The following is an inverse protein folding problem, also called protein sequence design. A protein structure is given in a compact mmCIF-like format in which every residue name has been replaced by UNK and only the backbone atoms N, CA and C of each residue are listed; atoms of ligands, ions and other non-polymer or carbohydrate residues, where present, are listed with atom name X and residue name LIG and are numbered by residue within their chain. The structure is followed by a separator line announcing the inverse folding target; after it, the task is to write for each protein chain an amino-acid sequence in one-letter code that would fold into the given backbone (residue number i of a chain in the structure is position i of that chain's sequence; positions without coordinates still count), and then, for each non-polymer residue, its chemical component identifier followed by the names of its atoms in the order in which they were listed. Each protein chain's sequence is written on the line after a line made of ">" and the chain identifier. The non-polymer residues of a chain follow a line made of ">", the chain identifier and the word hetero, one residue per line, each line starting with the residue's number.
data_IF_964145329913
#
_entry.id   IF_964145329913
#
_cell.length_a   1.000
_cell.length_b   1.000
_cell.length_c   1.000
_cell.angle_alpha   90.00
_cell.angle_beta   90.00
_cell.angle_gamma   90.00
#
_symmetry.space_group_name_H-M   'P 1'
#
loop_
_entity.id
_entity.type
_entity.pdbx_description
1 polymer ?
#
# COMPACT_ATOMS: atom_id res chain seq x y z
N UNK A 1 29.82 -9.58 -8.13
CA UNK A 1 29.31 -8.08 -8.03
C UNK A 1 28.93 -8.22 -6.47
N UNK A 2 29.72 -7.28 -5.76
CA UNK A 2 29.13 -6.85 -4.24
C UNK A 2 28.60 -5.36 -4.56
N UNK A 3 27.50 -4.93 -3.29
CA UNK A 3 26.97 -3.65 -3.06
C UNK A 3 28.56 -3.55 -1.90
N UNK A 4 29.04 -2.15 -1.92
CA UNK A 4 30.15 -1.73 -0.63
C UNK A 4 29.02 -0.78 -0.22
N UNK A 5 29.27 -0.22 1.28
CA UNK A 5 28.51 0.62 1.96
C UNK A 5 28.55 1.96 2.29
N UNK A 6 30.60 1.82 2.00
CA UNK A 6 31.17 3.18 1.85
C UNK A 6 31.92 3.05 0.67
N UNK A 7 32.26 3.97 -0.24
CA UNK A 7 33.55 3.79 -1.40
C UNK A 7 35.25 3.76 -0.47
N UNK A 8 35.70 3.17 -0.76
CA UNK A 8 37.37 2.93 -0.68
C UNK A 8 38.52 3.76 -1.80
N UNK A 9 38.15 5.16 -2.11
CA UNK A 9 39.28 5.79 -2.98
C UNK A 9 40.47 5.33 -2.39
N UNK A 10 41.58 4.73 -3.38
CA UNK A 10 43.21 4.60 -2.89
C UNK A 10 43.66 3.21 -2.17
N UNK A 11 42.11 2.59 -1.51
CA UNK A 11 42.74 1.21 -0.93
C UNK A 11 41.65 0.25 -1.16
N UNK A 12 42.56 -0.85 -1.02
CA UNK A 12 41.50 -1.98 -1.46
C UNK A 12 40.11 -2.17 -0.92
N UNK A 13 39.22 -2.42 -1.62
CA UNK A 13 38.10 -2.90 -1.26
C UNK A 13 37.53 -3.65 0.04
N UNK A 14 36.87 -3.33 0.80
CA UNK A 14 36.60 -4.11 1.83
C UNK A 14 35.35 -5.10 1.36
N UNK A 15 35.36 -6.25 1.65
CA UNK A 15 34.21 -7.56 1.19
C UNK A 15 32.93 -6.85 1.37
N UNK A 16 32.62 -6.57 -0.02
CA UNK A 16 30.99 -6.51 -0.16
C UNK A 16 30.19 -7.36 -0.01
N UNK A 17 29.00 -6.78 0.59
CA UNK A 17 27.57 -7.80 0.34
C UNK A 17 27.53 -8.51 -0.99
N UNK A 18 26.84 -9.67 -0.65
CA UNK A 18 26.21 -10.38 -2.13
C UNK A 18 25.21 -9.59 -2.14
N UNK A 19 24.17 -9.16 -3.17
CA UNK A 19 23.23 -9.09 -3.79
C UNK A 19 21.93 -10.46 -3.27
N UNK A 20 20.81 -10.05 -2.56
CA UNK A 20 20.10 -11.00 -2.34
C UNK A 20 18.97 -10.89 -3.54
N UNK A 21 18.79 -11.72 -3.95
CA UNK A 21 17.73 -12.05 -5.37
C UNK A 21 16.04 -11.41 -4.90
N UNK A 22 15.89 -10.49 -6.24
CA UNK A 22 14.66 -9.92 -5.91
C UNK A 22 13.57 -10.89 -5.53
N UNK A 23 13.69 -11.78 -6.16
CA UNK A 23 12.32 -13.18 -5.70
C UNK A 23 12.76 -13.88 -4.78
N UNK A 24 13.75 -13.52 -3.73
CA UNK A 24 14.57 -13.93 -2.49
C UNK A 24 12.73 -13.73 -1.39
N UNK A 25 11.88 -13.75 -1.69
CA UNK A 25 10.34 -13.58 -1.00
C UNK A 25 10.40 -14.65 0.36
N UNK A 26 9.65 -14.30 1.23
CA UNK A 26 8.94 -15.22 2.43
C UNK A 26 7.96 -15.57 1.96
N UNK A 27 7.19 -16.23 1.65
CA UNK A 27 6.07 -17.17 1.98
C UNK A 27 5.28 -17.51 2.90
N UNK A 28 3.48 -17.05 2.96
CA UNK A 28 2.85 -17.07 3.85
C UNK A 28 1.82 -18.47 3.28
N UNK A 29 1.52 -19.05 4.02
CA UNK A 29 0.90 -20.14 3.93
C UNK A 29 -0.83 -20.19 3.64
N UNK A 30 -1.54 -18.85 4.17
CA UNK A 30 -2.21 -17.88 3.90
C UNK A 30 -2.11 -16.30 3.64
N UNK A 31 -3.21 -17.05 2.11
CA UNK A 31 -3.23 -15.54 1.29
C UNK A 31 -3.74 -14.04 1.99
N UNK A 32 -3.34 -12.87 1.73
CA UNK A 32 -4.08 -11.35 1.95
C UNK A 32 -5.67 -11.88 2.05
N UNK A 33 -6.58 -11.28 3.00
CA UNK A 33 -7.66 -11.65 2.75
C UNK A 33 -8.69 -11.78 3.99
N UNK A 34 -10.07 -11.23 4.30
CA UNK A 34 -10.98 -11.84 5.33
C UNK A 34 -11.07 -12.77 5.60
N UNK A 35 -11.28 -13.09 6.81
CA UNK A 35 -11.29 -14.63 7.82
C UNK A 35 -12.61 -13.95 9.10
N UNK A 36 -13.34 -15.31 8.88
CA UNK A 36 -14.51 -15.28 10.57
C UNK A 36 -13.57 -15.68 11.71
N UNK A 37 -12.71 -16.22 11.68
CA UNK A 37 -11.96 -16.73 12.57
C UNK A 37 -10.43 -16.25 12.63
N UNK A 38 -9.41 -16.23 13.63
CA UNK A 38 -8.14 -16.54 14.19
C UNK A 38 -7.91 -17.42 13.04
N UNK A 39 -6.72 -17.11 12.90
CA UNK A 39 -5.96 -17.70 11.50
C UNK A 39 -4.14 -18.06 12.38
N UNK A 40 -3.44 -18.92 12.40
CA UNK A 40 -2.15 -19.41 11.85
C UNK A 40 -1.71 -19.50 11.04
N UNK A 41 -0.43 -18.44 11.03
CA UNK A 41 0.29 -18.16 9.99
C UNK A 41 1.89 -18.97 9.52
N UNK A 42 1.89 -19.79 8.85
CA UNK A 42 3.58 -20.50 8.64
C UNK A 42 4.35 -19.88 7.83
N UNK A 43 5.30 -19.61 7.68
CA UNK A 43 6.38 -19.12 6.85
C UNK A 43 7.19 -19.38 6.44
N UNK A 44 7.65 -19.55 5.25
CA UNK A 44 8.49 -20.63 4.27
C UNK A 44 9.12 -19.50 3.71
N UNK A 45 10.76 -19.60 2.80
CA UNK A 45 11.59 -19.30 1.69
C UNK A 45 12.35 -20.50 1.25
N UNK A 46 12.59 -19.78 0.00
CA UNK A 46 12.89 -21.20 -0.74
C UNK A 46 15.21 -20.83 -0.57
N UNK A 47 14.84 -19.78 -0.07
CA UNK A 47 16.55 -19.09 0.07
C UNK A 47 16.92 -19.44 1.68
N UNK A 48 18.07 -19.51 1.86
CA UNK A 48 18.43 -20.06 3.09
C UNK A 48 18.96 -18.65 4.38
N UNK A 49 18.47 -18.09 5.29
CA UNK A 49 18.47 -16.67 5.75
C UNK A 49 17.45 -16.69 7.15
N UNK A 50 17.37 -15.98 7.86
CA UNK A 50 16.39 -15.86 8.78
C UNK A 50 15.08 -14.88 8.76
N UNK A 51 14.21 -15.35 9.27
CA UNK A 51 13.01 -14.66 8.49
C UNK A 51 12.42 -13.76 9.63
N UNK A 52 12.43 -12.30 9.54
CA UNK A 52 12.01 -11.54 10.67
C UNK A 52 10.43 -11.10 10.15
N UNK A 53 9.90 -10.93 10.73
CA UNK A 53 8.32 -10.22 10.43
C UNK A 53 8.37 -8.67 11.63
N UNK A 54 7.29 -8.14 11.30
CA UNK A 54 6.74 -7.23 12.05
C UNK A 54 4.78 -7.39 11.60
N UNK A 55 4.46 -7.07 12.77
CA UNK A 55 2.59 -7.13 12.76
C UNK A 55 2.01 -5.75 13.00
N UNK A 56 3.27 -4.67 12.62
CA UNK A 56 2.24 -3.21 12.72
C UNK A 56 2.55 -2.15 11.26
N UNK A 57 2.65 -3.17 10.48
CA UNK A 57 3.23 -2.52 9.17
C UNK A 57 5.24 -1.89 9.09
N UNK A 58 5.50 -1.60 10.10
CA UNK A 58 7.15 -1.35 10.09
C UNK A 58 7.40 -2.36 9.14
N UNK A 59 8.82 -1.87 8.66
CA UNK A 59 10.02 -2.54 7.98
C UNK A 59 10.99 -3.90 8.98
N UNK A 60 10.66 -4.68 8.44
CA UNK A 60 11.19 -5.75 9.12
C UNK A 60 13.00 -5.81 9.50
N UNK A 61 13.60 -5.60 10.31
CA UNK A 61 14.84 -6.11 10.16
C UNK A 61 15.46 -6.95 11.84
N UNK A 62 16.69 -7.34 12.02
CA UNK A 62 17.50 -7.62 13.20
C UNK A 62 16.70 -7.56 14.30
N UNK A 63 16.32 -6.29 15.01
CA UNK A 63 15.56 -5.85 15.76
C UNK A 63 14.14 -6.13 16.24
N UNK A 64 13.84 -6.84 15.28
CA UNK A 64 12.08 -7.17 15.09
C UNK A 64 11.94 -8.67 15.60
N UNK A 65 10.73 -9.04 15.73
CA UNK A 65 10.54 -10.27 16.06
C UNK A 65 10.92 -11.42 14.91
N UNK A 66 11.93 -12.65 15.58
CA UNK A 66 12.58 -13.48 14.17
C UNK A 66 11.22 -15.01 14.59
N UNK A 67 11.28 -15.42 13.03
CA UNK A 67 10.44 -16.25 13.29
C UNK A 67 10.60 -17.88 13.56
N UNK A 68 10.24 -18.20 14.71
CA UNK A 68 10.27 -19.62 15.30
C UNK A 68 9.57 -20.45 15.14
N UNK A 69 8.39 -20.07 15.29
CA UNK A 69 7.14 -20.65 15.55
C UNK A 69 5.59 -20.03 14.29
N UNK A 70 4.96 -20.97 13.79
CA UNK A 70 3.68 -20.26 13.67
C UNK A 70 3.01 -19.00 14.56
N UNK A 71 2.42 -17.71 13.64
CA UNK A 71 1.99 -16.76 14.32
C UNK A 71 0.55 -16.80 14.30
N UNK A 72 -0.19 -16.57 15.52
CA UNK A 72 -1.50 -16.32 15.59
C UNK A 72 -2.09 -15.29 14.96
N UNK A 73 -3.08 -14.90 14.37
CA UNK A 73 -3.66 -13.44 13.99
C UNK A 73 -5.01 -13.46 14.55
N UNK A 74 -5.31 -12.93 14.98
CA UNK A 74 -6.91 -12.69 15.97
C UNK A 74 -7.10 -11.47 16.04
N UNK A 75 -6.90 -10.58 15.35
CA UNK A 75 -7.44 -8.91 14.75
C UNK A 75 -6.77 -8.75 13.66
N UNK A 76 -7.14 -7.54 12.93
CA UNK A 76 -6.65 -6.89 11.62
C UNK A 76 -5.32 -6.48 11.87
N UNK A 77 -4.68 -7.25 11.22
CA UNK A 77 -2.51 -7.22 11.23
C UNK A 77 -2.03 -7.18 9.64
N UNK A 78 -1.23 -6.09 9.28
CA UNK A 78 -0.53 -5.76 8.78
C UNK A 78 0.61 -6.63 9.06
N UNK A 79 1.03 -8.05 8.51
CA UNK A 79 1.79 -9.00 8.78
C UNK A 79 3.36 -8.67 7.47
N UNK A 80 4.48 -7.92 7.58
CA UNK A 80 5.31 -7.51 6.77
C UNK A 80 6.85 -8.66 7.85
N UNK A 81 6.98 -9.27 6.26
CA UNK A 81 8.08 -10.35 6.28
C UNK A 81 9.66 -10.16 5.79
N UNK A 82 10.45 -9.86 6.03
CA UNK A 82 11.61 -10.17 5.14
C UNK A 82 13.04 -11.57 5.50
N UNK A 83 13.78 -12.04 4.66
CA UNK A 83 14.63 -12.54 4.92
C UNK A 83 15.81 -12.02 4.93
N UNK A 84 16.59 -11.95 5.91
CA UNK A 84 17.74 -11.37 6.34
C UNK A 84 19.22 -12.75 5.92
N UNK A 85 19.72 -12.80 5.73
CA UNK A 85 21.26 -13.38 5.55
C UNK A 85 22.52 -12.58 5.53
N UNK A 86 23.72 -13.47 6.60
CA UNK A 86 24.62 -12.79 6.41
C UNK A 86 25.47 -12.87 5.76
N UNK A 87 26.14 -11.35 5.32
CA UNK A 87 26.88 -11.41 3.87
C UNK A 87 26.34 -11.12 2.98
N UNK A 88 25.22 -10.55 3.24
CA UNK A 88 23.73 -10.23 1.86
C UNK A 88 23.27 -9.06 1.86
N UNK A 89 22.81 -7.84 1.10
CA UNK A 89 21.62 -7.25 1.05
C UNK A 89 20.69 -7.36 2.11
N UNK A 90 19.81 -6.46 2.30
CA UNK A 90 18.38 -6.75 2.61
C UNK A 90 17.32 -7.50 1.57
N UNK A 91 16.53 -8.93 1.95
CA UNK A 91 15.39 -9.09 1.29
C UNK A 91 14.64 -8.32 0.88
N UNK A 92 13.81 -8.64 -0.28
CA UNK A 92 12.41 -7.47 -0.80
C UNK A 92 11.45 -7.88 0.83
N UNK A 93 10.68 -6.93 0.96
CA UNK A 93 9.63 -6.88 2.17
C UNK A 93 8.67 -7.80 1.49
N UNK A 94 8.29 -9.12 2.23
CA UNK A 94 6.32 -9.73 1.73
C UNK A 94 5.32 -8.79 2.61
N UNK A 95 4.51 -8.75 2.39
CA UNK A 95 3.39 -7.61 2.66
C UNK A 95 2.19 -8.59 2.40
N UNK A 96 1.30 -9.01 3.88
CA UNK A 96 0.27 -9.53 3.92
C UNK A 96 -0.92 -8.80 4.88
N UNK A 97 -1.84 -8.56 4.76
CA UNK A 97 -2.96 -7.37 5.25
C UNK A 97 -4.19 -8.99 6.01
N UNK A 98 -4.53 -8.96 7.08
CA UNK A 98 -5.12 -10.50 7.54
C UNK A 98 -6.38 -9.03 7.73
N UNK A 99 -7.87 -9.72 7.75
CA UNK A 99 -8.83 -8.77 7.82
C UNK A 99 -9.83 -9.78 9.01
N UNK A 100 -9.84 -9.88 10.32
CA UNK A 100 -10.58 -10.75 10.97
C UNK A 100 -11.61 -10.49 11.55
N UNK A 101 -13.00 -11.22 11.69
CA UNK A 101 -14.23 -10.76 11.64
C UNK A 101 -14.74 -9.35 11.66
N UNK A 102 -14.13 -8.82 10.16
CA UNK A 102 -14.61 -7.42 9.79
C UNK A 102 -15.13 -7.95 8.13
N UNK A 103 -16.44 -6.99 8.39
CA UNK A 103 -17.00 -7.05 7.09
C UNK A 103 -17.31 -5.29 6.57
N UNK A 104 -17.58 -5.19 5.48
CA UNK A 104 -17.96 -4.49 4.39
C UNK A 104 -18.65 -4.27 3.56
N UNK A 105 -19.01 -2.91 2.96
CA UNK A 105 -20.30 -3.15 2.18
C UNK A 105 -19.18 -2.25 0.66
N UNK A 106 -18.37 -1.51 0.78
CA UNK A 106 -17.42 -1.01 -0.34
C UNK A 106 -16.46 -1.78 -0.30
N UNK A 107 -15.74 -1.53 -1.43
CA UNK A 107 -14.29 -2.42 -1.73
C UNK A 107 -13.35 -1.60 -1.13
N UNK A 108 -12.32 -2.34 -1.05
CA UNK A 108 -11.18 -1.92 -0.03
C UNK A 108 -9.75 -1.95 -0.34
N UNK A 109 -8.99 -0.49 -0.03
CA UNK A 109 -7.79 -0.25 -0.52
C UNK A 109 -7.02 -0.12 1.06
N UNK A 110 -6.32 -1.72 0.94
CA UNK A 110 -5.05 -1.63 1.87
C UNK A 110 -3.85 -1.13 1.84
N UNK A 111 -3.13 -0.18 2.36
CA UNK A 111 -2.15 0.72 2.27
C UNK A 111 -1.24 -0.08 3.15
N UNK A 112 -0.22 -0.34 2.66
CA UNK A 112 0.56 -0.72 4.33
C UNK A 112 2.02 -0.12 3.79
N UNK A 113 2.70 0.55 4.59
CA UNK A 113 3.84 0.92 4.32
C UNK A 113 4.29 1.58 5.88
N UNK A 114 6.18 1.33 6.33
CA UNK A 114 6.69 1.60 7.53
C UNK A 114 5.58 3.17 7.92
N UNK A 115 5.60 2.88 9.37
CA UNK A 115 4.34 4.22 10.27
C UNK A 115 5.22 5.65 10.01
N UNK A 116 6.95 5.16 10.10
CA UNK A 116 7.68 6.49 9.68
C UNK A 116 7.69 6.99 8.49
N UNK A 117 7.44 6.27 7.29
CA UNK A 117 7.54 7.20 5.92
C UNK A 117 6.17 7.97 6.03
N UNK A 118 5.00 8.03 6.73
CA UNK A 118 3.67 8.93 6.98
C UNK A 118 3.65 10.11 8.04
N UNK A 119 4.28 9.30 9.36
CA UNK A 119 4.56 10.21 10.86
C UNK A 119 5.73 10.60 11.21
N UNK A 120 6.82 10.36 10.65
CA UNK A 120 8.36 10.67 11.17
C UNK A 120 8.16 12.26 10.87
N UNK A 121 8.62 13.23 11.98
CA UNK A 121 8.72 14.58 12.03
C UNK A 121 9.76 15.06 10.51
N UNK A 122 10.32 14.70 10.64
CA UNK A 122 11.59 15.19 9.16
C UNK A 122 11.52 14.01 7.84
N UNK A 123 10.95 12.94 7.85
CA UNK A 123 10.68 12.51 6.51
C UNK A 123 9.01 11.70 5.98
N UNK A 124 8.27 11.94 7.57
CA UNK A 124 7.36 11.44 6.72
C UNK A 124 6.43 12.23 5.97
N UNK A 125 5.49 11.68 4.98
CA UNK A 125 4.93 12.19 4.22
C UNK A 125 3.38 13.14 4.59
N UNK A 126 2.98 13.01 5.85
CA UNK A 126 1.92 13.26 6.38
C UNK A 126 2.39 14.32 7.14
N UNK A 127 3.60 14.41 7.90
CA UNK A 127 4.47 15.51 8.90
C UNK A 127 4.56 16.85 7.74
N UNK A 128 4.86 16.21 6.72
CA UNK A 128 5.84 17.79 6.13
C UNK A 128 5.25 17.05 4.67
N UNK A 129 3.64 17.83 4.82
CA UNK A 129 2.51 17.28 3.35
C UNK A 129 3.24 18.51 2.09
N UNK A 130 3.48 19.86 2.94
CA UNK A 130 3.88 21.03 1.60
C UNK A 130 5.11 20.27 1.07
N UNK A 131 6.11 19.71 0.84
CA UNK A 131 6.91 18.93 0.03
C UNK A 131 6.43 18.27 -1.33
N UNK A 132 6.97 18.81 -1.97
CA UNK A 132 5.80 17.73 -3.37
C UNK A 132 6.81 17.17 -4.00
N UNK A 133 6.48 16.18 -4.74
CA UNK A 133 6.98 14.95 -4.51
C UNK A 133 7.60 14.35 -4.23
N UNK A 134 7.80 14.36 -2.96
CA UNK A 134 7.98 13.50 -2.11
C UNK A 134 7.89 11.85 -2.10
N UNK A 135 7.95 10.84 -2.35
CA UNK A 135 7.27 9.30 -2.55
C UNK A 135 7.41 8.86 -1.33
N UNK A 136 7.09 7.59 -1.02
CA UNK A 136 7.59 6.33 -0.02
C UNK A 136 7.10 5.26 -0.47
N UNK A 137 7.73 4.43 -0.14
CA UNK A 137 7.38 2.65 -0.79
C UNK A 137 5.97 2.45 0.05
N UNK A 138 5.27 2.06 -0.49
CA UNK A 138 4.19 1.51 0.08
C UNK A 138 3.87 -0.49 -0.78
N UNK A 139 2.88 -0.90 0.06
CA UNK A 139 2.18 -1.85 -0.59
C UNK A 139 0.64 -1.85 -0.55
N UNK A 140 0.11 -2.59 -1.74
CA UNK A 140 -1.36 -1.67 -1.61
C UNK A 140 -2.14 -3.45 -2.46
N UNK A 141 -3.19 -3.89 -1.19
CA UNK A 141 -4.00 -5.16 -1.82
C UNK A 141 -5.41 -3.88 -1.82
N UNK A 142 -5.91 -4.73 -2.80
CA UNK A 142 -7.31 -4.23 -3.67
C UNK A 142 -7.95 -5.36 -3.20
N UNK A 143 -9.51 -5.34 -2.73
CA UNK A 143 -10.31 -6.19 -2.20
C UNK A 143 -11.88 -5.39 -3.14
N UNK A 144 -11.80 -6.37 -3.78
CA UNK A 144 -13.22 -5.98 -4.81
C UNK A 144 -14.53 -7.07 -4.02
N UNK A 145 -15.73 -6.47 -4.74
CA UNK A 145 -16.83 -7.37 -4.84
C UNK A 145 -17.18 -8.19 -5.85
N UNK A 146 -17.10 -9.32 -6.01
CA UNK A 146 -17.72 -9.85 -7.43
C UNK A 146 -19.44 -9.46 -7.47
N UNK A 147 -19.77 -10.22 -8.77
CA UNK A 147 -21.72 -10.24 -9.13
C UNK A 147 -22.08 -10.50 -7.66
N UNK A 148 -21.80 -11.71 -6.87
CA UNK A 148 -22.51 -11.51 -6.14
C UNK A 148 -22.34 -11.15 -4.64
N UNK A 149 -21.48 -10.14 -4.22
CA UNK A 149 -20.88 -9.36 -3.23
C UNK A 149 -19.97 -9.96 -2.25
N UNK A 150 -19.19 -11.33 -3.35
CA UNK A 150 -18.12 -12.21 -2.28
C UNK A 150 -17.18 -11.28 -2.93
N UNK A 151 -16.34 -10.85 -0.97
CA UNK A 151 -14.89 -10.48 -1.45
C UNK A 151 -13.68 -10.98 -2.47
N UNK A 152 -13.20 -10.64 -3.20
CA UNK A 152 -12.45 -10.64 -4.34
C UNK A 152 -10.90 -9.94 -3.85
N UNK A 153 -10.07 -10.88 -3.62
CA UNK A 153 -8.74 -10.10 -3.60
C UNK A 153 -8.16 -10.14 -5.09
N UNK A 154 -8.54 -8.66 -5.63
CA UNK A 154 -8.35 -8.58 -6.84
C UNK A 154 -7.05 -8.10 -7.30
N UNK A 155 -5.92 -7.13 -6.52
CA UNK A 155 -4.92 -7.48 -6.83
C UNK A 155 -3.77 -6.85 -5.61
N UNK A 156 -2.53 -7.57 -5.59
CA UNK A 156 -1.57 -7.23 -4.72
C UNK A 156 -0.06 -6.52 -5.52
N UNK A 157 0.08 -5.20 -5.20
CA UNK A 157 1.19 -4.14 -5.41
C UNK A 157 1.73 -3.57 -4.88
N UNK A 158 3.30 -3.77 -5.47
CA UNK A 158 4.19 -2.32 -4.90
C UNK A 158 4.43 -1.48 -5.52
N UNK A 159 4.12 -0.14 -4.64
CA UNK A 159 3.77 1.09 -5.22
C UNK A 159 4.56 2.19 -4.52
N UNK A 160 4.72 3.13 -5.31
CA UNK A 160 5.13 4.87 -4.21
C UNK A 160 3.85 5.35 -3.99
N UNK A 161 3.89 6.29 -2.74
CA UNK A 161 2.78 6.79 -2.49
C UNK A 161 3.23 8.66 -2.40
N UNK A 162 2.57 9.26 -2.47
CA UNK A 162 2.62 11.04 -1.99
C UNK A 162 1.56 11.52 -1.97
N UNK A 163 1.55 12.36 -0.94
CA UNK A 163 0.29 13.39 -0.42
C UNK A 163 0.07 14.29 -1.89
N UNK A 164 -1.30 14.26 -2.14
CA UNK A 164 -2.13 14.84 -3.55
C UNK A 164 -2.63 16.26 -2.98
N UNK A 165 -2.97 16.72 -4.30
CA UNK A 165 -3.34 18.09 -3.92
C UNK A 165 -2.56 19.33 -4.17
N UNK A 166 -3.23 20.39 -3.77
CA UNK A 166 -3.21 21.82 -3.88
C UNK A 166 -2.90 22.19 -2.80
N UNK A 167 -3.90 23.09 -1.64
CA UNK A 167 -4.18 23.56 -1.35
C UNK A 167 -5.16 22.48 0.06
N UNK A 168 -5.60 21.14 -0.72
CA UNK A 168 -6.13 20.20 0.19
C UNK A 168 -5.49 19.55 1.21
N UNK A 169 -3.65 19.20 0.60
CA UNK A 169 -2.38 19.09 1.34
C UNK A 169 -2.70 19.36 2.93
N UNK A 170 -3.23 20.43 3.37
CA UNK A 170 -3.53 20.96 4.83
C UNK A 170 -4.41 20.57 5.93
N UNK A 171 -5.53 19.90 5.24
CA UNK A 171 -6.72 19.14 5.63
C UNK A 171 -6.01 17.90 6.28
N UNK A 172 -7.07 17.56 7.57
CA UNK A 172 -6.58 16.26 8.29
C UNK A 172 -6.84 15.18 7.41
N UNK A 173 -7.32 14.85 6.82
CA UNK A 173 -7.39 13.78 6.04
C UNK A 173 -6.85 14.09 4.38
N UNK A 174 -5.83 13.35 4.07
CA UNK A 174 -5.14 14.12 2.66
C UNK A 174 -5.35 13.15 1.98
N UNK A 175 -5.46 13.43 0.66
CA UNK A 175 -5.53 12.55 -0.83
C UNK A 175 -4.33 12.34 -0.97
N UNK A 176 -4.13 11.01 -1.42
CA UNK A 176 -2.87 9.99 -1.88
C UNK A 176 -3.00 9.91 -3.19
N UNK A 177 -1.45 10.13 -3.76
CA UNK A 177 -1.49 9.40 -5.27
C UNK A 177 -0.60 7.98 -5.08
N UNK A 178 -0.81 6.96 -5.73
CA UNK A 178 -0.32 5.95 -5.53
C UNK A 178 0.33 5.65 -7.14
N UNK A 179 1.29 5.34 -7.35
CA UNK A 179 2.31 5.26 -8.56
C UNK A 179 2.46 3.78 -8.48
N UNK A 180 2.04 2.56 -9.78
CA UNK A 180 2.81 1.84 -9.97
C UNK A 180 4.26 1.96 -9.92
N UNK A 181 5.40 1.26 -9.37
CA UNK A 181 6.82 0.98 -9.49
C UNK A 181 7.38 -0.58 -9.94
N UNK A 182 7.97 -0.87 -10.48
CA UNK A 182 9.36 -1.83 -11.28
C UNK A 182 9.37 -2.76 -9.98
N UNK A 183 9.36 -2.88 -8.30
CA UNK A 183 9.52 -3.74 -7.75
C UNK A 183 9.55 -4.89 -7.98
N UNK A 184 8.01 -5.45 -8.64
CA UNK A 184 7.49 -6.69 -8.89
C UNK A 184 7.39 -6.97 -10.35
N UNK A 185 8.10 -5.82 -10.79
CA UNK A 185 8.33 -6.59 -12.14
C UNK A 185 7.02 -6.24 -13.46
N UNK A 186 6.35 -5.24 -12.71
CA UNK A 186 5.05 -4.47 -13.59
C UNK A 186 4.88 -2.87 -13.61
N UNK A 187 5.63 -2.12 -13.94
CA UNK A 187 5.36 -0.78 -13.96
C UNK A 187 3.60 -0.07 -13.90
N UNK A 188 2.74 -1.09 -13.94
CA UNK A 188 1.22 -0.45 -14.07
C UNK A 188 0.46 -1.58 -13.25
N UNK A 189 -0.82 -0.96 -12.96
CA UNK A 189 -1.80 -1.91 -12.16
C UNK A 189 -3.01 -1.88 -13.46
N UNK A 190 -2.74 -3.50 -13.04
CA UNK A 190 -3.36 -4.17 -14.54
C UNK A 190 -4.55 -4.22 -13.88
N UNK A 191 -6.00 -4.06 -13.50
CA UNK A 191 -7.08 -4.54 -13.11
C UNK A 191 -8.14 -3.35 -13.24
N UNK A 192 -9.72 -3.30 -13.91
CA UNK A 192 -10.40 -2.78 -14.46
C UNK A 192 -11.37 -2.64 -13.11
N UNK A 193 -10.96 -1.17 -12.35
CA UNK A 193 -11.19 -0.53 -10.89
C UNK A 193 -12.24 0.07 -10.92
N UNK A 194 -12.96 0.52 -12.51
CA UNK A 194 -14.01 1.15 -12.96
C UNK A 194 -15.00 0.62 -13.83
N UNK A 195 -16.10 -0.37 -13.88
CA UNK A 195 -16.72 -0.93 -14.02
C UNK A 195 -17.48 0.00 -15.53
N UNK A 196 -17.47 1.13 -15.46
CA UNK A 196 -18.12 1.64 -16.68
C UNK A 196 -17.30 2.32 -17.54
N UNK A 197 -15.99 2.34 -17.12
CA UNK A 197 -14.75 2.66 -18.17
C UNK A 197 -13.92 1.17 -18.78
N UNK A 198 -14.24 1.38 -20.14
CA UNK A 198 -12.97 0.16 -20.50
C UNK A 198 -11.60 0.48 -20.88
N UNK A 199 -10.72 0.54 -19.47
CA UNK A 199 -9.45 0.97 -18.86
C UNK A 199 -9.26 0.14 -17.67
N UNK A 200 -8.40 -0.48 -18.07
CA UNK A 200 -7.85 -1.72 -16.91
C UNK A 200 -6.97 -1.81 -16.19
N UNK A 201 -5.98 -1.09 -16.98
CA UNK A 201 -4.48 -0.50 -16.77
C UNK A 201 -4.05 0.84 -16.51
N UNK A 202 -3.59 0.81 -15.54
CA UNK A 202 -3.05 2.26 -14.62
C UNK A 202 -1.86 2.74 -14.45
N UNK A 203 -1.21 3.44 -14.73
CA UNK A 203 0.42 4.17 -14.08
C UNK A 203 0.07 4.70 -12.62
N UNK A 204 -1.16 5.30 -12.11
CA UNK A 204 -1.48 6.71 -11.31
C UNK A 204 -2.80 5.33 -10.80
N UNK A 205 -2.87 5.62 -9.87
CA UNK A 205 -4.62 5.63 -9.28
C UNK A 205 -4.48 6.69 -7.75
N UNK A 206 -5.61 8.07 -7.59
CA UNK A 206 -6.00 8.65 -6.58
C UNK A 206 -6.60 8.22 -6.04
N UNK A 207 -6.02 8.30 -4.14
CA UNK A 207 -7.26 7.80 -3.44
C UNK A 207 -7.56 9.53 -3.09
N UNK A 208 -8.33 9.99 -3.39
CA UNK A 208 -9.14 11.21 -2.76
C UNK A 208 -9.65 11.45 -1.77
N UNK A 209 -9.56 11.97 -0.76
CA UNK A 209 -10.12 12.41 0.09
C UNK A 209 -11.55 13.22 0.21
N UNK A 210 -11.86 14.29 -0.42
CA UNK A 210 -12.73 15.27 -1.38
C UNK A 210 -12.43 16.15 -0.04
N UNK A 211 -11.65 16.57 0.50
CA UNK A 211 -10.77 17.81 1.51
C UNK A 211 -11.07 19.09 1.34
N UNK A 212 -11.74 19.13 -0.37
CA UNK A 212 -11.69 20.69 -0.54
C UNK A 212 -13.65 21.35 -0.48
N UNK A 213 -14.65 20.39 -0.28
CA UNK A 213 -15.39 20.55 -0.07
C UNK A 213 -16.13 21.89 0.93
N UNK A 214 -15.56 22.67 2.06
CA UNK A 214 -15.58 22.98 3.39
C UNK A 214 -14.79 24.27 3.27
N UNK A 215 -13.87 24.75 2.46
CA UNK A 215 -12.96 25.98 3.32
C UNK A 215 -13.53 27.05 3.66
N UNK A 216 -14.74 27.76 2.79
CA UNK A 216 -15.57 29.25 3.48
C UNK A 216 -17.02 28.64 3.92
N UNK A 217 -17.32 27.39 4.01
CA UNK A 217 -18.53 27.69 4.63
C UNK A 217 -18.70 26.83 6.16
N UNK A 218 -19.57 27.76 6.55
CA UNK A 218 -19.43 27.06 7.85
C UNK A 218 -20.32 25.76 8.70
N UNK A 219 -19.41 25.28 9.90
CA UNK A 219 -19.53 23.80 10.01
C UNK A 219 -20.58 23.35 9.39
N UNK A 220 -21.86 23.55 9.34
CA UNK A 220 -22.95 22.67 8.77
C UNK A 220 -22.60 21.62 7.76
N UNK A 221 -21.45 22.18 6.52
CA UNK A 221 -21.51 22.10 5.35
C UNK A 221 -20.24 20.74 5.10
N UNK A 222 -19.36 19.90 6.12
CA UNK A 222 -18.53 19.17 6.67
C UNK A 222 -18.74 17.98 5.76
N UNK A 223 -20.18 17.71 5.81
CA UNK A 223 -20.91 16.99 5.01
C UNK A 223 -20.97 16.24 3.48
N UNK A 224 -20.78 17.25 2.67
CA UNK A 224 -20.37 16.87 1.43
C UNK A 224 -19.31 16.59 1.05
N UNK A 225 -18.83 15.37 0.55
CA UNK A 225 -17.61 15.05 0.37
C UNK A 225 -17.71 14.32 -0.95
N UNK A 226 -18.86 14.28 -1.56
CA UNK A 226 -18.84 13.53 -2.90
C UNK A 226 -19.78 14.03 -4.02
N UNK A 227 -19.07 15.98 -3.86
CA UNK A 227 -19.16 16.86 -5.14
C UNK A 227 -19.21 16.08 -6.63
N UNK A 228 -18.02 15.69 -6.82
CA UNK A 228 -17.15 15.19 -7.57
C UNK A 228 -18.09 13.91 -8.34
N UNK A 229 -18.87 12.85 -7.47
CA UNK A 229 -19.07 11.72 -7.91
C UNK A 229 -20.54 11.68 -8.48
N UNK A 230 -21.08 13.32 -7.61
CA UNK A 230 -22.45 13.57 -7.42
C UNK A 230 -22.59 14.06 -9.03
N UNK A 231 -21.88 15.04 -9.73
CA UNK A 231 -21.38 15.48 -11.07
C UNK A 231 -21.17 14.26 -11.95
N UNK A 232 -20.94 13.59 -11.91
CA UNK A 232 -20.42 11.88 -12.61
C UNK A 232 -21.68 11.53 -12.44
N UNK A 233 -21.99 11.00 -11.74
CA UNK A 233 -23.50 10.05 -11.89
C UNK A 233 -24.85 11.24 -12.32
N UNK A 234 -24.73 12.20 -12.30
CA UNK A 234 -25.80 13.29 -12.88
C UNK A 234 -25.73 13.38 -14.37
N UNK A 235 -24.41 13.37 -14.72
CA UNK A 235 -23.80 13.59 -16.25
C UNK A 235 -23.89 11.85 -16.87
N UNK A 236 -23.79 10.85 -16.09
CA UNK A 236 -24.37 9.68 -16.64
C UNK A 236 -25.64 9.79 -16.64
N UNK A 237 -26.33 9.60 -15.88
CA UNK A 237 -27.84 9.59 -15.70
C UNK A 237 -28.29 10.42 -17.07
N UNK A 238 -27.72 11.41 -17.17
CA UNK A 238 -28.60 12.32 -18.42
C UNK A 238 -27.85 12.28 -19.55
N UNK A 239 -27.14 10.96 -20.05
CA UNK A 239 -26.41 10.68 -20.74
C UNK A 239 -25.77 11.59 -21.87
N UNK A 240 -24.98 12.43 -20.72
CA UNK A 240 -24.19 13.38 -21.00
C UNK A 240 -23.21 13.32 -21.63
N UNK A 241 -22.82 14.23 -23.10
CA UNK A 241 -21.34 13.62 -23.87
C UNK A 241 -20.27 14.48 -23.03
N UNK A 242 -20.16 14.24 -21.72
CA UNK A 242 -18.73 14.74 -20.90
C UNK A 242 -18.33 13.85 -20.70
N UNK A 243 -17.08 13.55 -20.73
CA UNK A 243 -15.61 12.59 -20.42
C UNK A 243 -15.53 12.62 -18.69
N UNK A 244 -16.00 12.12 -17.95
CA UNK A 244 -15.50 12.96 -16.74
C UNK A 244 -14.46 11.75 -16.63
N UNK A 245 -14.16 11.84 -15.25
CA UNK A 245 -12.87 11.46 -14.31
C UNK A 245 -13.41 10.19 -13.98
N UNK A 246 -13.80 9.31 -14.03
CA UNK A 246 -14.35 7.79 -13.13
C UNK A 246 -13.71 7.47 -11.98
N UNK A 247 -14.83 7.14 -10.63
CA UNK A 247 -14.75 7.30 -9.73
C UNK A 247 -15.12 5.92 -9.01
N UNK A 248 -14.48 5.37 -7.85
CA UNK A 248 -15.15 4.53 -7.39
C UNK A 248 -15.24 4.63 -6.03
N UNK A 249 -16.30 4.59 -5.01
CA UNK A 249 -15.90 4.68 -3.74
C UNK A 249 -15.15 3.57 -3.01
N UNK A 250 -14.17 3.64 -1.82
CA UNK A 250 -13.52 2.45 -1.23
C UNK A 250 -13.39 2.82 0.13
N UNK A 251 -13.43 2.04 1.06
CA UNK A 251 -12.68 1.70 2.37
C UNK A 251 -11.38 1.76 2.14
N UNK A 252 -10.63 3.16 2.69
CA UNK A 252 -9.08 2.94 3.20
C UNK A 252 -8.56 2.40 4.27
N UNK A 253 -8.12 1.63 4.77
CA UNK A 253 -6.87 1.20 5.70
C UNK A 253 -5.17 1.24 5.70
N UNK A 254 -5.17 2.11 6.14
CA UNK A 254 -3.70 2.42 6.33
C UNK A 254 -2.71 2.69 7.69
#
# INVERSE_FOLDING_TARGET
>A
IGVFKKPSPGKANKKGLRIMPKHALVEANIASGFYTNSIQIQLSSRFDGQIYYTTNGAEPSKKDSLYRHPIDIDSNTVLRTRLLREGYTKGAISTKNYFINTQHDLPIVSLSTDPKHLWNKKKGIYRNFERRGWEKPAHVDYFDKDSQGQVLHAFSKSNDIRIAGKTSRRQAKKSIAMFANDLDGQERINYQVFDDKPINSFASIWLRADATSGRNVPQLWVGERFKNELLYEVNKSMNGNVDMQAYQPVLLYL
#
